data_IF_579882529327
#
_entry.id   IF_579882529327
#
_cell.length_a   1.000
_cell.length_b   1.000
_cell.length_c   1.000
_cell.angle_alpha   90.00
_cell.angle_beta   90.00
_cell.angle_gamma   90.00
#
_symmetry.space_group_name_H-M   'P 1'
#
loop_
_entity.id
_entity.type
_entity.pdbx_description
1 polymer ?
#
# COMPACT_ATOMS: atom_id res chain seq x y z
N UNK A 1 10.67 -20.83 -16.03
CA UNK A 1 10.00 -20.40 -14.43
C UNK A 1 9.04 -18.78 -14.60
N UNK A 2 7.66 -18.65 -14.86
CA UNK A 2 6.96 -17.70 -14.89
C UNK A 2 7.92 -16.56 -13.59
N UNK A 3 8.15 -15.94 -13.23
CA UNK A 3 8.43 -14.65 -12.35
C UNK A 3 7.36 -13.96 -11.93
N UNK A 4 5.77 -14.53 -11.66
CA UNK A 4 4.93 -13.91 -10.86
C UNK A 4 4.89 -13.09 -9.77
N UNK A 5 5.93 -12.93 -9.20
CA UNK A 5 6.76 -12.23 -7.85
C UNK A 5 7.02 -10.41 -8.61
N UNK A 6 7.44 -10.81 -9.44
CA UNK A 6 7.85 -9.29 -10.03
C UNK A 6 7.35 -7.95 -9.78
N UNK A 7 6.12 -8.19 -9.93
CA UNK A 7 4.47 -7.22 -9.89
C UNK A 7 4.63 -7.42 -8.76
N UNK A 8 4.49 -8.28 -7.74
CA UNK A 8 4.68 -8.22 -6.26
C UNK A 8 5.14 -7.31 -5.27
N UNK A 9 6.71 -7.49 -5.97
CA UNK A 9 8.07 -6.94 -5.96
C UNK A 9 7.83 -5.06 -5.63
N UNK A 10 7.01 -4.50 -6.63
CA UNK A 10 6.75 -3.32 -7.38
C UNK A 10 5.60 -3.00 -6.44
N UNK A 11 4.63 -3.98 -6.13
CA UNK A 11 3.76 -3.13 -5.49
C UNK A 11 4.11 -3.24 -3.67
N UNK A 12 4.70 -4.17 -2.94
CA UNK A 12 4.79 -3.67 -1.85
C UNK A 12 6.45 -2.92 -1.80
N UNK A 13 7.31 -2.38 -2.70
CA UNK A 13 7.90 -1.32 -2.77
C UNK A 13 7.58 0.21 -2.54
N UNK A 14 6.24 -0.25 -3.57
CA UNK A 14 4.91 1.31 -3.55
C UNK A 14 4.61 1.43 -1.94
N UNK A 15 4.15 0.52 -1.29
CA UNK A 15 4.01 0.31 0.00
C UNK A 15 4.83 0.91 1.20
N UNK A 16 5.65 0.14 0.61
CA UNK A 16 6.78 0.70 1.60
C UNK A 16 7.85 2.34 1.60
N UNK A 17 7.18 2.70 0.45
CA UNK A 17 7.56 3.89 -0.01
C UNK A 17 6.34 4.58 0.92
N UNK A 18 5.52 4.88 0.44
CA UNK A 18 3.82 5.15 1.38
C UNK A 18 4.29 5.31 2.29
N UNK A 19 4.75 4.25 3.58
CA UNK A 19 5.04 4.30 5.10
C UNK A 19 5.71 5.09 5.26
N UNK A 20 6.86 5.32 4.26
CA UNK A 20 7.74 6.33 4.10
C UNK A 20 8.19 7.86 4.55
N UNK A 21 6.84 8.16 3.14
CA UNK A 21 6.67 9.42 3.63
C UNK A 21 5.56 10.22 4.63
N UNK A 22 4.44 9.05 4.54
CA UNK A 22 3.06 9.36 4.97
C UNK A 22 3.43 9.09 6.83
N UNK A 23 4.48 8.30 7.01
CA UNK A 23 4.66 7.74 8.56
C UNK A 23 3.72 6.36 9.07
N UNK A 24 2.54 6.25 7.61
CA UNK A 24 1.83 5.63 8.45
C UNK A 24 1.24 4.18 6.85
N UNK A 25 1.18 2.57 7.21
CA UNK A 25 0.53 2.04 6.04
C UNK A 25 -0.30 2.64 5.41
N UNK A 26 -0.43 2.37 4.36
CA UNK A 26 -2.31 2.75 3.06
C UNK A 26 -3.37 2.10 3.41
N UNK A 27 -3.23 0.87 3.84
CA UNK A 27 -4.22 0.28 4.23
C UNK A 27 -4.55 -0.80 5.74
N UNK A 28 -4.09 0.59 6.74
CA UNK A 28 -4.52 0.19 7.77
C UNK A 28 -5.49 -0.30 8.37
N UNK A 29 -6.17 -0.98 9.24
CA UNK A 29 -7.07 -1.36 10.13
C UNK A 29 -6.39 -2.57 11.79
N UNK A 30 -7.87 -2.58 12.46
CA UNK A 30 -7.96 -3.14 13.51
C UNK A 30 -8.18 -4.97 13.05
N UNK A 31 -9.15 -5.20 11.98
CA UNK A 31 -9.76 -6.13 11.68
C UNK A 31 -8.47 -6.79 10.14
N UNK A 32 -7.91 -7.76 10.10
CA UNK A 32 -7.90 -8.20 8.82
C UNK A 32 -8.48 -8.36 7.90
N UNK A 33 -9.70 -8.41 7.87
CA UNK A 33 -10.44 -8.83 6.89
C UNK A 33 -10.75 -7.18 6.66
N UNK A 34 -10.51 -5.99 7.33
CA UNK A 34 -10.77 -4.81 6.27
C UNK A 34 -9.87 -4.48 5.49
N UNK A 35 -8.46 -5.02 6.34
CA UNK A 35 -7.14 -4.89 5.58
C UNK A 35 -7.65 -5.34 4.28
N UNK A 36 -7.75 -6.75 4.03
CA UNK A 36 -7.56 -7.40 3.00
C UNK A 36 -8.90 -6.42 1.95
N UNK A 37 -9.80 -6.22 2.49
CA UNK A 37 -10.95 -5.30 1.25
C UNK A 37 -10.60 -3.82 0.94
N UNK A 38 -9.40 -3.26 1.68
CA UNK A 38 -8.59 -1.79 1.44
C UNK A 38 -8.19 -2.62 0.40
N UNK A 39 -7.05 -3.11 0.34
CA UNK A 39 -5.72 -3.61 -0.28
C UNK A 39 -6.49 -4.26 -1.84
N UNK A 40 -8.40 -4.62 -1.94
CA UNK A 40 -8.97 -4.97 -2.86
C UNK A 40 -9.62 -3.93 -3.69
N UNK A 41 -10.05 -2.98 -2.64
CA UNK A 41 -10.29 -1.68 -3.22
C UNK A 41 -9.44 -0.81 -3.66
N UNK A 42 -7.87 -0.64 -3.40
CA UNK A 42 -7.00 -0.40 -3.78
C UNK A 42 -7.66 1.72 -3.51
N UNK A 43 -8.27 1.87 -2.92
CA UNK A 43 -8.18 3.42 -2.22
C UNK A 43 -7.28 3.45 -1.13
N UNK A 44 -6.37 4.37 -1.27
CA UNK A 44 -5.63 5.13 -0.39
C UNK A 44 -5.35 6.57 -0.32
N UNK A 45 -5.21 6.89 0.77
CA UNK A 45 -5.02 8.55 1.07
C UNK A 45 -3.64 9.01 0.85
N UNK A 46 -3.62 10.08 -0.21
CA UNK A 46 -2.27 11.03 0.27
C UNK A 46 -2.67 12.40 0.82
N UNK A 47 -1.70 13.43 2.11
CA UNK A 47 -2.03 13.71 2.70
C UNK A 47 -1.29 14.77 1.38
N UNK A 48 -2.25 16.33 1.87
CA UNK A 48 -1.94 17.65 0.64
C UNK A 48 -0.60 18.14 0.99
N UNK A 49 0.56 17.69 1.78
CA UNK A 49 1.94 17.92 2.07
C UNK A 49 2.46 17.36 1.56
N UNK A 50 2.17 15.91 0.82
CA UNK A 50 3.10 15.42 0.00
C UNK A 50 3.04 15.67 -1.36
N UNK A 51 3.47 16.78 -2.00
CA UNK A 51 3.24 17.42 -3.34
C UNK A 51 4.18 16.19 -3.79
N UNK A 52 3.97 15.65 -5.06
CA UNK A 52 4.49 14.90 -6.32
C UNK A 52 6.03 15.67 -6.56
#
# INVERSE_FOLDING_TARGET
>A
MKGHAKPADWWTLGILTYEMLVGIDPFNDEDPMNVYQKIVIGKYYFPENIDA
#
